data_IF_296480911433
#
_entry.id   IF_296480911433
#
_cell.length_a   1.000
_cell.length_b   1.000
_cell.length_c   1.000
_cell.angle_alpha   90.00
_cell.angle_beta   90.00
_cell.angle_gamma   90.00
#
_symmetry.space_group_name_H-M   'P 1'
#
loop_
_entity.id
_entity.type
_entity.pdbx_description
1 polymer ?
#
# COMPACT_ATOMS: atom_id res chain seq x y z
N UNK A 1 -61.57 -41.82 63.95
CA UNK A 1 -59.88 -41.03 64.23
C UNK A 1 -60.65 -39.63 63.67
N UNK A 2 -59.74 -38.65 64.19
CA UNK A 2 -59.19 -37.06 64.51
C UNK A 2 -60.09 -36.54 62.99
N UNK A 3 -61.13 -35.27 62.57
CA UNK A 3 -60.74 -34.37 62.59
C UNK A 3 -59.69 -33.66 62.14
N UNK A 4 -59.63 -32.79 60.87
CA UNK A 4 -60.73 -31.35 60.90
C UNK A 4 -60.66 -30.49 59.64
N UNK A 5 -61.35 -30.09 59.35
CA UNK A 5 -61.48 -28.79 58.18
C UNK A 5 -59.96 -27.48 58.34
N UNK A 6 -60.20 -27.32 57.58
CA UNK A 6 -61.03 -26.04 56.65
C UNK A 6 -60.28 -25.14 55.74
N UNK A 7 -60.72 -24.65 54.42
CA UNK A 7 -60.58 -22.92 54.39
C UNK A 7 -59.02 -23.06 53.28
N UNK A 8 -59.21 -22.50 51.83
CA UNK A 8 -59.14 -21.76 50.73
C UNK A 8 -58.74 -20.85 51.27
N UNK A 9 -57.57 -19.96 50.18
CA UNK A 9 -57.40 -19.07 50.00
C UNK A 9 -56.11 -19.00 49.05
N UNK A 10 -56.34 -17.66 48.03
CA UNK A 10 -55.73 -17.38 46.80
C UNK A 10 -54.17 -18.13 46.01
N UNK A 11 -54.51 -18.75 45.46
CA UNK A 11 -53.41 -18.66 44.25
C UNK A 11 -53.86 -18.18 42.90
N UNK A 12 -54.45 -17.70 42.84
CA UNK A 12 -54.73 -15.99 41.70
C UNK A 12 -54.04 -14.96 42.51
N UNK A 13 -52.70 -14.81 42.22
CA UNK A 13 -52.66 -13.00 42.49
C UNK A 13 -50.41 -13.12 42.68
N UNK A 14 -49.91 -13.98 41.64
CA UNK A 14 -48.73 -13.42 41.36
C UNK A 14 -48.18 -13.90 39.52
N UNK A 15 -49.09 -13.26 38.84
CA UNK A 15 -48.67 -13.54 37.50
C UNK A 15 -47.43 -12.68 36.92
N UNK A 16 -46.49 -13.55 37.20
CA UNK A 16 -45.48 -12.95 36.08
C UNK A 16 -44.88 -14.38 35.34
N UNK A 17 -45.21 -14.10 34.26
CA UNK A 17 -44.86 -14.71 33.10
C UNK A 17 -43.60 -14.42 32.71
N UNK A 18 -42.05 -14.90 33.52
CA UNK A 18 -40.76 -15.14 32.95
C UNK A 18 -41.22 -15.97 31.84
N UNK A 19 -41.53 -14.85 30.59
CA UNK A 19 -41.11 -15.50 29.31
C UNK A 19 -39.90 -15.25 29.14
N UNK A 20 -39.10 -16.50 29.57
CA UNK A 20 -37.56 -16.89 29.90
C UNK A 20 -37.57 -16.31 28.02
N UNK A 21 -37.30 -15.33 27.68
CA UNK A 21 -36.30 -14.96 25.95
C UNK A 21 -35.62 -15.74 26.21
N UNK A 22 -35.29 -16.83 25.35
CA UNK A 22 -34.51 -17.15 24.86
C UNK A 22 -32.92 -16.66 24.60
N UNK A 23 -32.41 -16.34 25.36
CA UNK A 23 -30.90 -15.42 24.99
C UNK A 23 -30.17 -15.77 24.30
N UNK A 24 -30.04 -17.13 23.61
CA UNK A 24 -29.38 -17.63 22.67
C UNK A 24 -30.20 -17.42 21.15
N UNK A 25 -31.17 -17.61 21.26
CA UNK A 25 -31.56 -17.28 19.83
C UNK A 25 -31.71 -15.30 19.64
N UNK A 26 -31.89 -14.69 20.66
CA UNK A 26 -32.15 -13.38 20.38
C UNK A 26 -30.55 -13.20 20.16
N UNK A 27 -29.32 -13.58 20.63
CA UNK A 27 -27.86 -13.24 20.49
C UNK A 27 -27.56 -13.96 19.40
N UNK A 28 -28.24 -14.61 18.95
CA UNK A 28 -27.56 -15.75 17.48
C UNK A 28 -28.48 -14.46 16.54
N UNK A 29 -29.81 -14.01 16.80
CA UNK A 29 -30.62 -12.96 15.84
C UNK A 29 -29.58 -11.59 15.87
N UNK A 30 -29.03 -11.27 16.88
CA UNK A 30 -28.59 -9.71 16.83
C UNK A 30 -27.09 -9.96 15.95
N UNK A 31 -26.66 -11.35 16.38
CA UNK A 31 -25.05 -11.05 15.67
C UNK A 31 -25.35 -11.46 13.88
N UNK A 32 -26.51 -12.32 13.64
CA UNK A 32 -26.91 -11.85 12.29
C UNK A 32 -27.20 -10.99 11.65
N UNK A 33 -27.68 -10.18 12.35
CA UNK A 33 -28.26 -8.97 12.37
C UNK A 33 -26.99 -7.99 11.91
N UNK A 34 -26.42 -7.99 13.17
CA UNK A 34 -24.94 -7.14 12.75
C UNK A 34 -24.17 -7.20 11.78
N UNK A 35 -23.85 -8.50 11.74
CA UNK A 35 -22.92 -9.38 9.98
C UNK A 35 -23.74 -8.43 9.03
N UNK A 36 -25.33 -8.70 8.91
CA UNK A 36 -25.80 -8.29 7.57
C UNK A 36 -25.99 -6.86 7.27
N UNK A 37 -25.40 -5.80 8.11
CA UNK A 37 -25.31 -4.17 8.29
C UNK A 37 -23.91 -4.23 7.71
N UNK A 38 -23.60 -3.37 6.88
CA UNK A 38 -22.45 -2.79 6.66
C UNK A 38 -22.16 -1.55 7.15
N UNK A 39 -20.85 -1.63 7.95
CA UNK A 39 -20.39 -0.84 9.08
C UNK A 39 -19.63 -0.15 7.95
N UNK A 40 -19.75 1.08 7.89
CA UNK A 40 -19.18 2.22 7.29
C UNK A 40 -17.98 2.88 7.85
N UNK A 41 -16.56 2.97 7.10
CA UNK A 41 -15.93 3.76 7.54
C UNK A 41 -15.77 5.00 7.84
N UNK A 42 -14.90 5.90 8.33
CA UNK A 42 -15.23 7.69 8.83
C UNK A 42 -14.53 8.01 7.24
N UNK A 43 -14.67 8.67 6.82
CA UNK A 43 -14.37 9.87 6.49
C UNK A 43 -12.28 9.67 5.78
N UNK A 44 -11.94 10.30 7.38
CA UNK A 44 -11.06 10.34 7.57
C UNK A 44 -10.71 9.13 8.35
N UNK A 45 -9.59 8.65 8.20
CA UNK A 45 -9.18 6.99 8.85
C UNK A 45 -7.73 6.62 8.55
N UNK A 46 -7.28 6.35 10.30
CA UNK A 46 -6.09 6.23 10.60
C UNK A 46 -5.93 4.88 9.43
N UNK A 47 -4.36 3.97 9.23
CA UNK A 47 -3.97 3.12 8.97
C UNK A 47 -2.41 3.40 8.65
N UNK A 48 -1.41 2.56 7.83
CA UNK A 48 -0.57 2.42 7.46
C UNK A 48 -0.50 2.10 6.19
N UNK A 49 0.63 2.13 5.40
CA UNK A 49 1.33 1.76 4.43
C UNK A 49 2.60 1.08 4.20
N UNK A 50 2.69 0.49 4.04
CA UNK A 50 3.57 -1.06 3.70
C UNK A 50 4.28 -0.92 2.54
N UNK A 51 5.47 -0.60 1.98
CA UNK A 51 6.25 -0.87 0.65
C UNK A 51 6.69 -2.19 0.97
N UNK A 52 6.97 -2.94 0.52
CA UNK A 52 7.41 -4.16 0.16
C UNK A 52 8.29 -4.19 -1.24
N UNK A 53 9.16 -5.09 -1.65
CA UNK A 53 9.52 -5.87 -2.81
C UNK A 53 9.77 -7.46 -2.78
N UNK A 54 8.69 -8.00 -3.67
CA UNK A 54 8.53 -9.05 -3.43
C UNK A 54 8.93 -9.69 -4.87
N UNK A 55 10.57 -10.68 -5.13
CA UNK A 55 10.75 -11.20 -6.44
C UNK A 55 11.24 -10.06 -7.32
N UNK A 56 11.40 -8.74 -6.59
CA UNK A 56 11.89 -7.61 -7.55
C UNK A 56 10.48 -6.65 -8.00
N UNK A 57 9.06 -7.23 -7.37
CA UNK A 57 7.95 -6.59 -7.87
C UNK A 57 7.87 -5.79 -5.96
N UNK A 58 7.60 -4.37 -6.79
CA UNK A 58 7.27 -3.62 -5.15
C UNK A 58 5.78 -3.62 -5.65
N UNK A 59 5.27 -3.86 -3.82
CA UNK A 59 3.69 -3.84 -3.46
C UNK A 59 3.69 -2.90 -2.52
N UNK A 60 2.66 -1.95 -2.36
CA UNK A 60 2.48 -0.61 -1.75
C UNK A 60 0.76 -1.77 -0.88
N UNK A 61 1.21 -1.87 0.33
CA UNK A 61 -0.04 -2.31 0.87
C UNK A 61 -0.70 -1.29 1.75
N UNK A 62 -1.59 -0.60 1.44
CA UNK A 62 -2.18 0.35 2.58
C UNK A 62 -3.75 0.25 3.30
N UNK A 63 -3.84 0.24 5.03
CA UNK A 63 -4.79 -0.52 5.78
C UNK A 63 -5.80 1.05 5.94
N UNK A 64 -7.04 0.48 5.73
CA UNK A 64 -7.85 1.63 6.64
C UNK A 64 -8.63 0.72 7.73
N UNK A 65 -8.62 2.09 9.11
CA UNK A 65 -8.91 1.32 10.77
C UNK A 65 -10.03 2.02 10.64
N UNK A 66 -10.87 1.64 11.24
CA UNK A 66 -11.42 2.19 12.34
C UNK A 66 -11.22 2.73 13.30
N UNK A 67 -11.93 3.77 14.28
CA UNK A 67 -11.58 4.34 15.20
C UNK A 67 -11.02 3.42 16.32
N UNK A 68 -11.44 2.41 16.71
CA UNK A 68 -10.88 1.50 17.58
C UNK A 68 -9.53 0.54 17.11
N UNK A 69 -9.46 0.86 16.14
CA UNK A 69 -7.72 0.75 15.92
C UNK A 69 -8.59 -1.26 14.76
N UNK A 70 -9.36 -1.38 14.93
CA UNK A 70 -10.00 -2.42 14.08
C UNK A 70 -9.40 -2.50 12.46
N UNK A 71 -8.95 -3.33 11.79
CA UNK A 71 -9.33 -3.18 10.18
C UNK A 71 -10.12 -3.04 9.45
N UNK A 72 -10.11 -2.04 8.21
CA UNK A 72 -12.00 -1.85 8.18
C UNK A 72 -11.72 -2.16 6.20
N UNK A 73 -10.30 -1.99 6.29
CA UNK A 73 -10.15 -1.92 4.22
C UNK A 73 -8.90 -1.87 4.09
N UNK A 74 -8.21 -2.67 3.09
CA UNK A 74 -7.25 -3.06 2.30
C UNK A 74 -7.03 -2.33 0.88
N UNK A 75 -6.09 -1.41 0.60
CA UNK A 75 -5.47 -1.49 -0.96
C UNK A 75 -4.25 -2.13 -1.25
N UNK A 76 -4.28 -2.47 -2.11
CA UNK A 76 -2.56 -3.36 -3.22
C UNK A 76 -2.62 -2.75 -4.18
N UNK A 77 -1.23 -1.87 -4.42
CA UNK A 77 -1.04 -1.51 -5.24
C UNK A 77 0.50 -1.78 -6.08
N UNK A 78 0.26 -2.29 -7.12
CA UNK A 78 1.57 -2.94 -7.93
C UNK A 78 1.76 -2.05 -8.91
N UNK A 79 3.25 -2.02 -8.88
CA UNK A 79 4.38 -1.48 -10.14
C UNK A 79 5.10 -2.14 -10.70
N UNK A 80 4.76 -2.30 -12.11
CA UNK A 80 5.73 -3.18 -13.04
C UNK A 80 4.71 -4.56 -13.21
N UNK A 81 3.53 -4.85 -12.77
CA UNK A 81 2.98 -6.13 -13.50
C UNK A 81 1.65 -5.31 -14.32
N UNK A 82 1.47 -6.95 -15.68
CA UNK A 82 0.46 -6.74 -16.53
C UNK A 82 -1.11 -5.99 -15.92
N UNK A 83 -1.68 -5.26 -16.46
CA UNK A 83 -3.15 -4.35 -16.13
C UNK A 83 -3.81 -5.34 -15.79
N UNK A 84 -4.08 -6.37 -16.13
CA UNK A 84 -4.78 -7.73 -15.58
C UNK A 84 -4.42 -8.09 -14.41
N UNK A 85 -3.22 -8.21 -14.20
CA UNK A 85 -3.35 -8.74 -12.63
C UNK A 85 -3.30 -7.54 -11.93
N UNK A 86 -3.19 -6.29 -11.66
CA UNK A 86 -3.69 -4.97 -11.23
C UNK A 86 -4.52 -4.94 -10.98
N UNK A 87 -5.81 -5.24 -11.89
CA UNK A 87 -6.97 -5.13 -11.81
C UNK A 87 -7.39 -6.02 -11.29
N UNK A 88 -6.86 -7.40 -11.02
CA UNK A 88 -7.56 -8.45 -10.08
C UNK A 88 -7.07 -8.04 -8.85
N UNK A 89 -5.89 -7.54 -8.78
CA UNK A 89 -5.34 -7.78 -6.99
C UNK A 89 -6.36 -6.58 -6.16
N UNK A 90 -6.46 -5.59 -7.24
CA UNK A 90 -7.94 -4.86 -6.76
C UNK A 90 -9.04 -4.65 -6.33
N UNK A 91 -9.39 -5.70 -7.49
CA UNK A 91 -10.76 -6.20 -7.54
C UNK A 91 -10.83 -7.05 -5.82
N UNK A 92 -9.69 -7.73 -5.74
CA UNK A 92 -9.72 -8.68 -4.61
C UNK A 92 -9.59 -7.85 -3.25
N UNK A 93 -8.86 -6.54 -3.38
CA UNK A 93 -8.64 -5.87 -1.93
C UNK A 93 -9.71 -5.38 -1.97
N UNK A 94 -10.75 -5.05 -2.81
CA UNK A 94 -12.00 -4.22 -2.91
C UNK A 94 -12.96 -5.09 -2.00
N UNK A 95 -13.05 -6.86 -2.64
CA UNK A 95 -13.51 -7.57 -2.19
C UNK A 95 -13.48 -8.29 -0.17
N UNK A 96 -11.91 -7.84 0.07
CA UNK A 96 -11.79 -8.46 1.22
C UNK A 96 -12.48 -7.23 2.08
N UNK A 97 -12.68 -6.03 1.75
CA UNK A 97 -12.66 -4.82 2.43
C UNK A 97 -14.14 -4.63 2.40
N UNK A 98 -14.30 -5.08 1.48
CA UNK A 98 -16.58 -5.31 1.77
C UNK A 98 -16.50 -6.50 2.77
N UNK A 99 -15.81 -7.39 2.64
CA UNK A 99 -15.87 -8.75 3.42
C UNK A 99 -15.87 -8.00 5.45
N UNK A 100 -14.24 -7.74 5.03
CA UNK A 100 -14.30 -6.16 6.55
C UNK A 100 -15.05 -6.33 7.21
N UNK A 101 -15.75 -5.01 6.36
CA UNK A 101 -17.13 -4.35 6.68
C UNK A 101 -18.25 -4.92 6.98
N UNK A 102 -18.47 -5.89 6.44
CA UNK A 102 -19.79 -6.67 6.94
C UNK A 102 -19.70 -7.50 7.99
N UNK A 103 -18.33 -7.56 8.50
CA UNK A 103 -18.03 -8.43 9.90
C UNK A 103 -17.71 -9.58 9.87
N UNK A 104 -16.66 -9.65 8.88
CA UNK A 104 -15.85 -11.46 8.68
C UNK A 104 -14.40 -10.83 9.07
N UNK A 105 -14.63 -11.55 10.17
CA UNK A 105 -13.31 -11.57 10.87
C UNK A 105 -12.35 -11.91 10.06
N UNK A 106 -10.94 -10.74 10.34
CA UNK A 106 -9.85 -11.21 9.81
C UNK A 106 -8.85 -12.70 9.81
N UNK A 107 -9.38 -13.11 10.82
CA UNK A 107 -8.43 -14.25 11.30
C UNK A 107 -9.24 -15.36 10.23
N UNK A 108 -10.23 -15.55 9.50
CA UNK A 108 -11.05 -16.10 8.46
C UNK A 108 -10.28 -15.90 7.43
N UNK A 109 -9.98 -14.66 6.47
CA UNK A 109 -9.04 -14.33 5.75
C UNK A 109 -7.67 -14.76 5.71
N UNK A 110 -7.53 -14.05 7.05
CA UNK A 110 -5.91 -15.05 7.01
C UNK A 110 -5.53 -16.79 7.06
N UNK A 111 -6.07 -17.13 7.59
CA UNK A 111 -6.22 -18.61 7.38
C UNK A 111 -6.61 -19.50 5.91
N UNK A 112 -7.35 -18.56 5.19
CA UNK A 112 -7.89 -18.99 4.05
C UNK A 112 -6.82 -18.54 3.13
N UNK A 113 -6.38 -17.44 2.90
CA UNK A 113 -5.00 -17.17 2.34
C UNK A 113 -3.62 -17.59 2.27
N UNK A 114 -3.10 -17.44 3.76
CA UNK A 114 -1.65 -17.68 4.14
C UNK A 114 -1.60 -19.66 3.36
N UNK A 115 -0.19 -19.22 2.90
CA UNK A 115 0.26 -20.41 2.25
C UNK A 115 -0.26 -19.98 0.81
N UNK A 116 -0.86 -19.75 0.19
CA UNK A 116 -1.49 -19.58 -1.76
C UNK A 116 -0.30 -19.35 -2.01
N UNK A 117 -0.16 -20.15 -3.17
CA UNK A 117 0.74 -19.97 -4.15
C UNK A 117 0.84 -19.85 -5.52
N UNK A 118 1.38 -18.64 -6.02
CA UNK A 118 1.24 -18.09 -7.39
C UNK A 118 2.47 -17.23 -7.34
N UNK A 119 3.14 -16.69 -8.46
CA UNK A 119 3.76 -15.67 -9.27
C UNK A 119 2.90 -14.27 -8.87
N UNK A 120 3.82 -13.59 -8.35
CA UNK A 120 5.39 -13.62 -7.98
C UNK A 120 5.23 -14.25 -6.75
N UNK A 121 6.86 -14.55 -6.38
CA UNK A 121 7.01 -15.41 -5.34
C UNK A 121 8.40 -15.35 -5.13
N UNK A 122 8.83 -14.98 -3.69
CA UNK A 122 10.32 -15.04 -3.34
C UNK A 122 10.54 -14.64 -2.03
N UNK A 123 12.29 -13.75 -2.52
CA UNK A 123 12.42 -12.95 -0.86
C UNK A 123 11.45 -11.99 -0.92
N UNK A 124 11.24 -11.34 0.14
CA UNK A 124 10.55 -9.76 0.82
C UNK A 124 11.95 -9.40 1.18
N UNK A 125 11.97 -7.99 0.63
CA UNK A 125 12.44 -6.78 0.94
C UNK A 125 11.72 -6.10 1.85
N UNK A 126 12.25 -5.04 3.00
CA UNK A 126 11.07 -3.71 3.28
C UNK A 126 10.25 -4.44 4.17
N UNK A 127 9.96 -5.64 5.09
CA UNK A 127 9.55 -5.98 6.02
C UNK A 127 10.36 -6.68 6.69
N UNK A 128 10.18 -6.90 8.16
CA UNK A 128 11.41 -6.90 9.10
C UNK A 128 10.65 -8.08 9.35
N UNK A 129 9.87 -8.27 9.61
CA UNK A 129 9.43 -9.60 10.24
C UNK A 129 9.00 -10.91 9.08
N UNK A 130 8.67 -10.67 8.26
CA UNK A 130 8.88 -11.44 6.80
C UNK A 130 9.50 -11.35 5.86
N UNK A 131 10.79 -12.60 5.44
CA UNK A 131 11.68 -12.14 4.75
C UNK A 131 11.55 -12.78 3.40
N UNK A 132 10.34 -14.28 3.34
CA UNK A 132 10.19 -15.22 2.23
C UNK A 132 8.66 -15.18 2.03
N UNK A 133 8.50 -15.01 0.90
CA UNK A 133 6.79 -15.20 0.69
C UNK A 133 6.30 -16.24 -0.54
N UNK A 134 5.38 -16.80 -0.54
CA UNK A 134 4.59 -18.05 -1.20
C UNK A 134 3.92 -17.45 -2.71
N UNK A 135 3.20 -15.79 -2.30
CA UNK A 135 2.50 -15.32 -3.32
C UNK A 135 2.69 -13.90 -2.93
N UNK A 136 1.95 -12.74 -3.30
CA UNK A 136 1.56 -11.68 -2.89
C UNK A 136 0.85 -11.20 -1.74
N UNK A 137 -0.28 -12.87 -1.80
CA UNK A 137 -1.55 -12.91 -1.15
C UNK A 137 -0.83 -12.94 0.08
N UNK A 138 -0.23 -14.37 0.34
CA UNK A 138 0.10 -14.76 1.23
C UNK A 138 1.03 -13.59 1.79
N UNK A 139 2.05 -12.53 1.37
CA UNK A 139 2.94 -11.61 1.98
C UNK A 139 1.76 -11.04 3.06
N UNK A 140 0.63 -10.43 2.25
CA UNK A 140 -0.72 -9.47 2.76
C UNK A 140 -0.84 -10.00 4.24
N UNK A 141 -1.48 -11.36 3.75
CA UNK A 141 -2.18 -11.62 5.02
C UNK A 141 -1.84 -11.86 5.93
N UNK A 142 0.00 -12.85 5.94
CA UNK A 142 1.06 -12.54 7.06
C UNK A 142 1.43 -11.51 7.48
N UNK A 143 1.36 -10.48 6.81
CA UNK A 143 1.62 -9.13 7.48
C UNK A 143 0.52 -8.25 8.15
N UNK A 144 -0.61 -8.71 7.91
CA UNK A 144 -1.86 -7.93 8.75
C UNK A 144 -2.24 -9.11 9.90
N UNK A 145 -2.05 -10.34 9.61
CA UNK A 145 -2.19 -11.04 11.04
C UNK A 145 -0.71 -10.93 11.75
N UNK A 146 0.07 -10.42 11.26
CA UNK A 146 1.37 -9.91 12.43
C UNK A 146 1.14 -8.35 13.12
N UNK A 147 0.43 -7.66 12.11
CA UNK A 147 0.35 -6.41 12.33
C UNK A 147 -1.25 -6.23 13.27
N UNK A 148 -2.37 -6.53 12.60
CA UNK A 148 -3.63 -6.39 13.49
C UNK A 148 -3.71 -7.81 14.68
N UNK A 149 -3.51 -9.15 15.05
CA UNK A 149 -3.89 -10.22 14.98
C UNK A 149 -2.84 -10.83 16.34
N UNK A 150 -1.40 -10.18 16.15
CA UNK A 150 -0.54 -10.38 16.93
C UNK A 150 0.22 -11.88 16.46
N UNK A 151 -0.33 -12.43 15.56
CA UNK A 151 0.72 -13.58 15.23
C UNK A 151 1.93 -14.04 14.87
N UNK A 152 2.72 -13.61 15.78
CA UNK A 152 4.08 -13.94 15.11
C UNK A 152 4.73 -15.80 14.62
N UNK A 153 3.46 -16.54 14.37
CA UNK A 153 3.68 -18.31 14.70
C UNK A 153 4.38 -18.00 12.44
N UNK A 154 3.31 -16.91 12.04
CA UNK A 154 3.39 -17.00 10.94
C UNK A 154 5.03 -15.67 10.42
N UNK A 155 5.45 -15.20 10.99
CA UNK A 155 6.73 -14.48 10.96
C UNK A 155 7.73 -15.09 10.98
N UNK A 156 8.75 -14.90 10.38
CA UNK A 156 10.21 -16.17 9.74
C UNK A 156 11.22 -15.30 10.94
N UNK A 157 11.35 -13.59 11.43
CA UNK A 157 11.68 -13.05 12.57
C UNK A 157 10.61 -12.85 13.44
N UNK A 158 11.21 -13.59 14.71
CA UNK A 158 10.42 -13.36 16.32
C UNK A 158 10.44 -11.64 16.14
N UNK A 159 10.37 -10.74 17.07
CA UNK A 159 10.01 -10.01 17.31
C UNK A 159 11.28 -9.41 18.08
N UNK A 160 11.67 -10.65 19.23
CA UNK A 160 12.70 -10.73 20.45
C UNK A 160 14.02 -11.00 19.46
N UNK A 161 14.15 -11.12 18.38
CA UNK A 161 15.39 -11.46 17.62
C UNK A 161 15.62 -9.69 17.15
N UNK A 162 14.96 -9.06 16.79
CA UNK A 162 14.67 -7.95 16.35
C UNK A 162 15.19 -6.91 17.36
N UNK A 163 14.93 -7.33 18.13
CA UNK A 163 15.47 -6.56 19.73
C UNK A 163 17.64 -6.72 20.35
N UNK A 164 17.73 -7.95 19.37
CA UNK A 164 18.73 -7.82 19.61
C UNK A 164 19.97 -7.05 18.46
N UNK A 165 19.02 -7.68 17.42
CA UNK A 165 19.88 -6.25 16.27
C UNK A 165 19.91 -5.02 16.53
N UNK A 166 19.08 -4.53 16.89
CA UNK A 166 18.85 -3.00 17.20
C UNK A 166 19.65 -3.23 18.43
N UNK A 167 20.32 -3.80 19.26
CA UNK A 167 21.68 -3.88 20.63
C UNK A 167 22.42 -4.19 19.85
N UNK A 168 22.84 -4.48 18.43
CA UNK A 168 23.59 -4.77 18.06
C UNK A 168 24.26 -3.75 16.67
N UNK A 169 23.46 -2.88 16.21
CA UNK A 169 23.42 -1.76 15.09
C UNK A 169 23.32 -0.45 16.18
N UNK A 170 23.69 -0.29 17.15
CA UNK A 170 23.86 0.70 18.00
C UNK A 170 25.37 1.43 17.29
N UNK A 171 26.09 0.68 16.56
CA UNK A 171 27.17 1.54 15.48
C UNK A 171 26.14 2.27 14.60
N UNK A 172 25.41 3.65 15.27
CA UNK A 172 25.13 4.13 14.42
C UNK A 172 26.49 5.28 13.39
N UNK A 173 26.66 4.57 12.20
CA UNK A 173 27.08 5.82 11.35
C UNK A 173 26.27 6.90 11.53
N UNK A 174 26.32 8.08 12.64
CA UNK A 174 25.99 9.18 12.58
C UNK A 174 26.93 9.88 11.46
N UNK A 175 26.36 10.34 10.62
CA UNK A 175 26.91 11.08 9.10
C UNK A 175 27.23 12.56 10.52
N UNK A 176 28.34 12.78 11.83
CA UNK A 176 28.52 13.62 11.85
C UNK A 176 28.68 14.93 10.93
N UNK A 177 27.92 16.21 10.91
CA UNK A 177 28.57 17.36 10.69
C UNK A 177 29.52 17.57 9.65
N UNK A 178 29.32 17.71 8.43
CA UNK A 178 30.12 18.29 7.48
C UNK A 178 31.38 19.38 8.29
N UNK A 179 32.22 19.13 8.76
CA UNK A 179 33.62 19.53 8.92
C UNK A 179 34.30 20.28 7.50
N UNK A 180 33.74 21.31 8.13
CA UNK A 180 34.85 22.53 7.11
C UNK A 180 35.98 22.78 7.15
N UNK A 181 36.64 22.01 6.18
CA UNK A 181 38.02 21.40 6.38
C UNK A 181 38.92 22.44 5.98
N UNK A 182 38.35 24.37 5.40
CA UNK A 182 39.00 25.19 5.63
C UNK A 182 38.03 26.59 4.72
N UNK A 183 38.25 27.06 5.88
CA UNK A 183 37.16 28.29 5.40
C UNK A 183 38.78 29.55 4.67
N UNK A 184 38.81 29.68 4.07
CA UNK A 184 39.72 30.88 3.12
C UNK A 184 39.07 31.73 2.96
N UNK A 185 39.47 33.07 3.92
CA UNK A 185 38.81 34.26 3.49
C UNK A 185 40.02 34.95 2.64
N UNK A 186 39.51 35.74 1.83
CA UNK A 186 40.53 36.23 0.80
C UNK A 186 40.42 37.49 1.43
N UNK A 187 41.71 38.07 1.38
CA UNK A 187 41.18 39.47 2.29
C UNK A 187 41.27 40.52 1.21
N UNK A 188 40.59 41.84 1.20
CA UNK A 188 39.93 42.70 0.42
C UNK A 188 41.13 43.07 -0.50
N UNK A 189 42.19 43.52 0.02
CA UNK A 189 43.31 43.60 -0.77
C UNK A 189 43.70 43.16 -2.10
N UNK A 190 43.27 41.80 -2.37
CA UNK A 190 43.48 40.78 -3.66
C UNK A 190 42.36 40.95 -4.38
N UNK A 191 41.39 41.58 -4.02
CA UNK A 191 39.66 41.76 -4.90
C UNK A 191 40.36 43.49 -5.79
N UNK A 192 41.15 43.92 -5.39
CA UNK A 192 41.23 45.40 -6.30
C UNK A 192 41.63 45.00 -7.92
N UNK A 193 42.44 44.06 -8.30
CA UNK A 193 42.89 44.01 -9.61
C UNK A 193 42.24 43.82 -10.81
N UNK A 194 40.88 43.69 -11.23
CA UNK A 194 40.47 43.15 -12.46
C UNK A 194 39.31 44.48 -12.98
N UNK A 195 39.97 45.54 -12.93
CA UNK A 195 39.12 46.16 -13.70
C UNK A 195 38.73 46.14 -14.96
N UNK A 196 37.56 45.96 -15.34
CA UNK A 196 36.81 46.40 -16.43
C UNK A 196 37.52 45.55 -17.95
N UNK A 197 36.71 44.45 -18.55
CA UNK A 197 35.99 44.50 -19.77
C UNK A 197 34.59 44.49 -20.01
N UNK A 198 34.15 45.22 -20.69
CA UNK A 198 32.86 46.03 -21.16
C UNK A 198 32.00 44.82 -21.96
N UNK A 199 31.02 44.62 -21.27
CA UNK A 199 30.24 43.75 -21.91
C UNK A 199 28.79 44.37 -21.60
N UNK A 200 27.76 44.76 -22.91
CA UNK A 200 26.74 44.77 -22.54
C UNK A 200 25.18 44.36 -22.48
N UNK A 201 24.61 45.68 -22.08
CA UNK A 201 23.67 44.76 -21.22
C UNK A 201 22.29 43.53 -21.81
N UNK A 202 22.27 42.67 -20.94
CA UNK A 202 21.58 41.33 -20.88
C UNK A 202 20.13 41.90 -20.50
N UNK A 203 19.28 41.79 -21.27
CA UNK A 203 17.64 41.72 -20.13
C UNK A 203 17.25 41.22 -18.89
N UNK A 204 17.02 41.66 -17.70
CA UNK A 204 16.40 40.98 -17.31
C UNK A 204 15.22 39.99 -16.76
N UNK A 205 15.65 38.67 -16.81
CA UNK A 205 14.16 37.84 -17.08
C UNK A 205 14.41 37.91 -14.90
N UNK A 206 12.92 38.01 -14.40
CA UNK A 206 11.91 37.50 -13.06
C UNK A 206 12.18 36.27 -13.21
N UNK A 207 12.41 35.39 -11.90
CA UNK A 207 12.04 34.01 -12.02
C UNK A 207 10.77 34.12 -10.84
N UNK A 208 9.79 34.13 -11.29
CA UNK A 208 8.53 33.78 -10.35
C UNK A 208 8.14 32.23 -9.51
N UNK A 209 8.45 32.09 -8.41
CA UNK A 209 7.52 30.59 -8.31
C UNK A 209 6.10 30.68 -8.41
N UNK A 210 5.53 29.60 -8.80
CA UNK A 210 4.27 29.31 -8.89
C UNK A 210 4.16 27.92 -8.45
N UNK A 211 2.96 28.34 -7.28
CA UNK A 211 1.98 27.20 -6.29
C UNK A 211 1.27 27.35 -7.89
N UNK A 212 0.48 26.14 -8.62
CA UNK A 212 -0.77 26.19 -8.32
C UNK A 212 -1.17 24.29 -8.33
N UNK A 213 -2.29 24.08 -7.83
CA UNK A 213 -3.42 23.75 -8.02
C UNK A 213 -4.35 23.78 -9.32
N UNK A 214 -4.92 22.66 -9.98
CA UNK A 214 -5.70 22.68 -10.71
C UNK A 214 -5.50 22.41 -12.55
N UNK A 215 -5.98 21.48 -12.69
CA UNK A 215 -6.36 21.00 -14.31
C UNK A 215 -5.06 20.64 -15.28
N UNK A 216 -4.18 19.43 -15.06
CA UNK A 216 -3.54 18.98 -16.95
C UNK A 216 -4.60 17.87 -17.75
N UNK A 217 -5.38 18.44 -18.06
CA UNK A 217 -6.13 17.69 -18.69
C UNK A 217 -5.36 18.20 -20.63
N UNK A 218 -4.42 17.50 -21.26
CA UNK A 218 -3.76 17.99 -22.67
C UNK A 218 -2.42 18.33 -22.84
N UNK A 219 -1.50 17.73 -22.59
CA UNK A 219 -0.33 17.26 -23.10
C UNK A 219 0.06 15.75 -23.85
N UNK A 220 -0.67 15.30 -24.19
CA UNK A 220 -0.71 14.52 -24.93
C UNK A 220 -0.71 14.66 -26.94
N UNK A 221 -1.01 15.87 -26.67
CA UNK A 221 -1.28 16.02 -28.55
C UNK A 221 0.53 16.48 -28.76
N UNK A 222 0.95 17.22 -27.91
CA UNK A 222 2.16 17.55 -28.22
C UNK A 222 3.35 16.18 -28.36
N UNK A 223 3.17 15.21 -27.59
CA UNK A 223 3.87 14.21 -27.20
C UNK A 223 4.04 13.70 -28.66
N UNK A 224 2.81 13.21 -29.35
CA UNK A 224 2.15 12.36 -30.30
C UNK A 224 2.56 13.25 -31.49
N UNK A 225 2.36 14.47 -31.57
CA UNK A 225 3.36 15.57 -33.13
C UNK A 225 4.47 15.61 -32.97
N UNK A 226 5.24 14.92 -31.77
CA UNK A 226 6.60 14.59 -31.48
C UNK A 226 7.49 13.34 -32.41
N UNK A 227 6.30 12.15 -31.77
CA UNK A 227 6.81 10.88 -32.06
C UNK A 227 6.49 10.94 -33.87
N UNK A 228 5.33 11.61 -34.23
CA UNK A 228 5.03 11.52 -35.75
C UNK A 228 6.53 12.23 -36.33
N UNK A 229 6.98 13.24 -35.99
CA UNK A 229 8.25 13.89 -36.53
C UNK A 229 8.91 13.34 -36.31
N UNK A 230 9.35 12.34 -35.29
CA UNK A 230 10.83 12.04 -34.90
C UNK A 230 10.45 10.20 -36.01
N UNK A 231 9.15 9.92 -36.81
CA UNK A 231 9.20 8.97 -37.69
C UNK A 231 8.77 7.48 -36.84
N UNK A 232 8.63 7.73 -35.63
CA UNK A 232 8.26 6.48 -35.17
C UNK A 232 6.69 5.84 -35.44
N UNK A 233 6.74 4.47 -35.16
CA UNK A 233 5.59 3.18 -36.35
C UNK A 233 4.20 3.35 -35.05
N UNK A 234 4.52 3.93 -33.80
CA UNK A 234 3.88 3.38 -33.12
C UNK A 234 3.90 1.94 -32.48
N UNK A 235 4.64 1.15 -33.26
CA UNK A 235 4.79 -0.51 -32.78
C UNK A 235 5.48 -0.46 -31.26
N UNK A 236 5.77 -1.24 -30.12
CA UNK A 236 6.37 -1.30 -29.44
C UNK A 236 7.81 -2.74 -29.60
N UNK A 237 8.67 -1.88 -28.91
CA UNK A 237 9.90 -2.89 -29.14
C UNK A 237 9.62 -4.01 -28.47
N UNK A 238 10.33 -5.04 -29.12
CA UNK A 238 10.03 -6.54 -28.32
C UNK A 238 10.98 -6.83 -26.93
N UNK A 239 12.31 -5.84 -26.86
CA UNK A 239 13.02 -6.05 -26.18
C UNK A 239 12.78 -5.39 -24.81
N UNK A 240 12.51 -3.76 -24.95
CA UNK A 240 12.57 -2.68 -24.24
C UNK A 240 11.16 -2.23 -24.10
N UNK A 241 10.21 -2.44 -24.48
CA UNK A 241 8.68 -2.28 -24.74
C UNK A 241 8.68 -0.92 -24.79
N UNK A 242 9.29 -0.14 -25.34
CA UNK A 242 9.75 1.54 -26.20
C UNK A 242 9.02 1.82 -26.95
N UNK A 243 8.14 2.83 -27.61
CA UNK A 243 7.59 3.17 -28.48
C UNK A 243 8.56 4.00 -29.21
N UNK A 244 9.38 3.42 -29.33
CA UNK A 244 10.60 4.25 -30.13
C UNK A 244 11.03 3.54 -31.85
N UNK A 245 10.07 3.00 -32.08
CA UNK A 245 10.18 1.66 -33.65
C UNK A 245 10.58 3.09 -34.76
N UNK A 246 11.63 2.93 -35.37
CA UNK A 246 11.78 3.58 -36.83
C UNK A 246 12.09 2.42 -37.88
N UNK A 247 11.24 3.40 -38.92
CA UNK A 247 11.51 2.08 -39.88
C UNK A 247 12.83 2.76 -40.83
N UNK A 248 13.50 1.22 -40.97
CA UNK A 248 15.06 1.27 -41.61
C UNK A 248 14.65 0.00 -42.50
N UNK A 249 14.56 0.45 -43.93
CA UNK A 249 14.13 -0.05 -45.05
C UNK A 249 12.83 -0.94 -44.74
N UNK A 250 13.16 -2.41 -45.04
CA UNK A 250 12.18 -3.42 -44.80
C UNK A 250 11.71 -4.06 -42.91
N UNK A 251 12.59 -3.36 -42.61
CA UNK A 251 12.62 -3.75 -40.99
C UNK A 251 12.41 -2.66 -40.24
N UNK A 252 12.07 -2.65 -38.85
CA UNK A 252 12.32 -1.20 -37.68
C UNK A 252 13.50 -1.73 -37.01
N UNK A 253 13.80 -0.33 -36.51
CA UNK A 253 15.16 -0.40 -35.67
C UNK A 253 14.85 0.61 -34.65
N UNK A 254 14.72 0.13 -33.38
CA UNK A 254 14.25 0.70 -32.08
C UNK A 254 15.49 1.49 -31.71
N UNK A 255 15.32 2.82 -31.81
CA UNK A 255 16.18 4.07 -31.35
C UNK A 255 16.77 3.24 -29.97
N UNK A 256 16.42 3.55 -29.10
CA UNK A 256 15.94 2.78 -27.40
C UNK A 256 17.28 2.10 -26.92
N UNK A 257 16.95 1.20 -27.81
CA UNK A 257 18.23 -0.23 -27.12
C UNK A 257 18.35 -0.45 -28.83
N UNK A 258 18.29 -0.10 -29.87
CA UNK A 258 19.08 -0.63 -31.22
C UNK A 258 18.67 -1.84 -31.72
N UNK A 259 18.14 -2.76 -31.31
CA UNK A 259 17.18 -3.58 -31.94
C UNK A 259 16.47 -3.41 -32.99
N UNK A 260 16.48 -4.34 -33.99
CA UNK A 260 15.83 -4.41 -34.94
C UNK A 260 14.98 -5.76 -35.20
N UNK A 261 13.70 -5.54 -35.49
CA UNK A 261 12.52 -6.55 -35.98
C UNK A 261 12.29 -6.82 -37.37
N UNK A 262 12.53 -8.38 -37.44
CA UNK A 262 12.33 -7.93 -39.08
C UNK A 262 13.45 -9.04 -40.13
N UNK A 263 14.51 -8.08 -39.51
CA UNK A 263 16.08 -8.35 -40.49
C UNK A 263 17.12 -9.25 -39.34
N UNK A 264 17.41 -10.32 -39.82
CA UNK A 264 18.87 -11.05 -39.38
C UNK A 264 20.02 -10.36 -40.39
#
# INVERSE_FOLDING_TARGET
SKLSQALSTTSELLGLNEESIDVSHIAEKVIYRYIAKRRCLPDRRGGYTQKAKLSGNTIYLRTGEYENGELGEIFLDMHREGAAFRSLMNCFAIAVSLGLQYGVPLEEFVDAFVFTKFEPSGVVNGNNHIKMATSVIDYVFRELAIAYLERYDLAHVSPDDLQDVSRSEQLEFDYEQEELVSTRLIPAEQAAGLEKKQQKPIKKKKIIVPNDSSTKKNDLTASISEARIKGYTGESCPNCHQFTLVRNGACLKCVTCGETTGCS
#
